data_IF_954374274838
#
_entry.id   IF_954374274838
#
_cell.length_a   1.000
_cell.length_b   1.000
_cell.length_c   1.000
_cell.angle_alpha   90.00
_cell.angle_beta   90.00
_cell.angle_gamma   90.00
#
_symmetry.space_group_name_H-M   'P 1'
#
loop_
_entity.id
_entity.type
_entity.pdbx_description
1 polymer ?
#
# COMPACT_ATOMS: atom_id res chain seq x y z
N UNK A 1 0.49 -27.20 -16.41
CA UNK A 1 1.99 -26.55 -16.25
C UNK A 1 1.78 -26.30 -14.65
N UNK A 2 2.73 -26.37 -13.96
CA UNK A 2 2.59 -25.70 -12.73
C UNK A 2 3.43 -23.99 -13.02
N UNK A 3 2.40 -23.09 -12.65
CA UNK A 3 2.58 -21.84 -12.42
C UNK A 3 4.19 -21.56 -11.56
N UNK A 4 4.89 -20.93 -12.26
CA UNK A 4 6.10 -20.11 -11.17
C UNK A 4 5.70 -19.27 -10.30
N UNK A 5 6.00 -19.88 -8.64
CA UNK A 5 5.87 -18.92 -8.05
C UNK A 5 6.43 -17.31 -8.19
N UNK A 6 6.05 -16.15 -7.74
CA UNK A 6 6.55 -15.33 -7.66
C UNK A 6 7.89 -14.56 -7.06
N UNK A 7 8.74 -14.50 -6.68
CA UNK A 7 9.51 -14.34 -5.13
C UNK A 7 9.01 -13.07 -4.50
N UNK A 8 9.10 -13.07 -3.19
CA UNK A 8 7.92 -11.75 -2.81
C UNK A 8 6.71 -11.61 -2.78
N UNK A 9 5.98 -12.70 -3.20
CA UNK A 9 5.03 -12.51 -3.55
C UNK A 9 3.92 -13.42 -3.19
N UNK A 10 3.83 -13.84 -1.60
CA UNK A 10 3.08 -15.21 -1.10
C UNK A 10 1.52 -14.80 -1.81
N UNK A 11 0.75 -16.16 -1.53
CA UNK A 11 -0.60 -16.52 -1.13
C UNK A 11 -0.92 -17.64 -0.51
N UNK A 12 -1.57 -17.36 0.50
CA UNK A 12 -2.02 -18.09 1.02
C UNK A 12 -3.05 -19.16 0.90
N UNK A 13 -3.12 -20.29 1.12
CA UNK A 13 -3.92 -21.67 0.48
C UNK A 13 -5.56 -21.22 1.82
N UNK A 14 -6.17 -21.55 1.33
CA UNK A 14 -7.53 -21.49 1.70
C UNK A 14 -7.35 -21.88 3.20
N UNK A 15 -6.85 -23.05 3.73
CA UNK A 15 -6.49 -23.09 5.48
C UNK A 15 -6.04 -21.81 6.39
N UNK A 16 -5.36 -21.43 5.62
CA UNK A 16 -4.35 -20.35 5.75
C UNK A 16 -4.83 -18.91 6.01
N UNK A 17 -5.44 -18.64 4.73
CA UNK A 17 -6.24 -17.28 4.52
C UNK A 17 -7.73 -17.16 5.46
N UNK A 18 -8.08 -18.66 5.88
CA UNK A 18 -8.81 -18.79 6.78
C UNK A 18 -8.23 -17.76 7.84
N UNK A 19 -7.57 -17.99 8.68
CA UNK A 19 -6.80 -17.66 10.02
C UNK A 19 -6.91 -16.40 10.49
N UNK A 20 -5.83 -16.00 8.84
CA UNK A 20 -5.30 -14.37 8.63
C UNK A 20 -6.98 -13.66 8.86
N UNK A 21 -7.97 -13.92 7.80
CA UNK A 21 -9.27 -12.71 7.82
C UNK A 21 -9.38 -13.13 9.34
N UNK A 22 -9.09 -14.18 10.13
CA UNK A 22 -10.28 -14.01 11.47
C UNK A 22 -9.05 -13.15 12.57
N UNK A 23 -7.82 -12.63 12.44
CA UNK A 23 -6.68 -12.24 12.97
C UNK A 23 -7.40 -10.99 12.24
N UNK A 24 -7.67 -10.64 10.95
CA UNK A 24 -8.16 -9.24 10.66
C UNK A 24 -9.77 -8.71 11.22
N UNK A 25 -10.04 -9.77 11.56
CA UNK A 25 -11.85 -9.33 11.79
C UNK A 25 -11.53 -9.25 13.62
N UNK A 26 -11.32 -9.71 13.71
CA UNK A 26 -10.62 -9.60 15.68
C UNK A 26 -10.27 -7.83 15.59
N UNK A 27 -9.10 -7.81 15.27
CA UNK A 27 -8.39 -6.22 15.03
C UNK A 27 -9.51 -5.03 14.44
N UNK A 28 -10.38 -5.13 13.68
CA UNK A 28 -11.23 -4.86 13.12
C UNK A 28 -12.49 -4.56 14.03
N UNK A 29 -13.11 -5.61 15.38
CA UNK A 29 -13.67 -5.36 16.24
C UNK A 29 -13.07 -4.63 17.26
N UNK A 30 -11.89 -4.41 17.98
CA UNK A 30 -11.45 -4.44 19.02
C UNK A 30 -11.45 -2.66 18.30
N UNK A 31 -10.76 -2.33 16.89
CA UNK A 31 -10.83 -1.26 17.19
C UNK A 31 -12.12 -0.44 17.04
N UNK A 32 -12.94 -0.52 15.94
CA UNK A 32 -14.65 -0.18 16.38
C UNK A 32 -15.13 0.03 17.18
N UNK A 33 -14.69 -1.15 18.30
CA UNK A 33 -15.23 -0.63 19.72
C UNK A 33 -14.48 0.31 20.64
N UNK A 34 -13.24 1.02 20.03
CA UNK A 34 -13.00 2.09 20.59
C UNK A 34 -12.83 3.27 20.03
N UNK A 35 -14.37 3.42 19.16
CA UNK A 35 -14.48 4.18 18.21
C UNK A 35 -13.54 4.61 16.74
N UNK A 36 -12.38 4.27 16.40
CA UNK A 36 -11.54 3.83 15.35
C UNK A 36 -12.37 3.45 14.15
N UNK A 37 -12.42 4.18 13.12
CA UNK A 37 -12.98 4.03 12.05
C UNK A 37 -12.64 3.85 10.64
N UNK A 38 -12.74 2.69 10.04
CA UNK A 38 -11.98 1.72 8.70
C UNK A 38 -11.84 2.80 7.50
N UNK A 39 -10.42 3.06 6.86
CA UNK A 39 -10.60 3.77 6.28
C UNK A 39 -9.70 2.82 5.16
N UNK A 40 -9.45 3.13 3.92
CA UNK A 40 -8.89 2.83 2.26
C UNK A 40 -8.14 3.43 1.76
N UNK A 41 -7.00 3.62 1.38
CA UNK A 41 -6.61 4.37 0.48
C UNK A 41 -5.96 4.08 -0.87
N UNK A 42 -5.98 4.71 -2.18
CA UNK A 42 -5.65 3.73 -2.82
C UNK A 42 -4.50 3.43 -2.77
N UNK A 43 -3.88 2.79 -3.47
CA UNK A 43 -2.74 1.82 -3.80
C UNK A 43 -1.53 2.35 -4.57
N UNK A 44 -2.56 3.34 -5.80
CA UNK A 44 -1.23 3.64 -6.81
C UNK A 44 -1.17 5.19 -6.15
N UNK A 45 0.36 6.00 -5.54
CA UNK A 45 0.63 7.30 -5.43
C UNK A 45 1.68 7.69 -6.43
N UNK A 46 1.71 9.21 -6.20
CA UNK A 46 2.24 9.67 -7.70
C UNK A 46 3.86 9.49 -7.13
N UNK A 47 4.75 9.24 -7.92
CA UNK A 47 6.45 9.48 -7.98
C UNK A 47 6.45 10.53 -6.40
N UNK A 48 6.16 11.73 -7.00
CA UNK A 48 6.25 12.90 -6.12
C UNK A 48 5.94 12.26 -4.28
N UNK A 49 5.07 12.05 -4.12
CA UNK A 49 4.72 11.32 -2.93
C UNK A 49 5.50 10.25 -2.43
N UNK A 50 5.70 9.19 -3.04
CA UNK A 50 6.57 8.25 -2.56
C UNK A 50 8.07 8.82 -2.47
N UNK A 51 8.47 9.72 -2.97
CA UNK A 51 10.04 10.07 -2.43
C UNK A 51 9.88 11.14 -1.88
N UNK A 52 9.10 11.59 -1.12
CA UNK A 52 9.54 12.40 -0.01
C UNK A 52 10.08 12.21 0.98
N UNK A 53 10.12 10.78 1.71
CA UNK A 53 10.43 9.68 2.84
C UNK A 53 12.10 9.49 2.76
N UNK A 54 12.95 10.27 1.64
CA UNK A 54 14.36 9.86 1.95
C UNK A 54 14.64 8.87 1.10
N UNK A 55 15.74 7.98 1.15
CA UNK A 55 16.05 6.92 0.62
C UNK A 55 15.10 6.06 0.49
N UNK A 56 13.85 6.16 -0.20
CA UNK A 56 12.95 4.81 -0.09
C UNK A 56 12.96 4.26 -1.69
N UNK A 57 13.79 4.89 -2.93
CA UNK A 57 13.79 4.69 -3.53
C UNK A 57 14.31 2.70 -4.51
N UNK A 58 14.64 2.12 -4.09
CA UNK A 58 14.90 1.17 -3.73
C UNK A 58 13.84 0.18 -3.24
N UNK A 59 12.71 0.86 -2.58
CA UNK A 59 11.49 0.20 -2.49
C UNK A 59 10.58 0.20 -3.08
N UNK A 60 10.56 1.36 -4.03
CA UNK A 60 9.22 1.64 -4.87
C UNK A 60 9.39 0.56 -6.14
N UNK A 61 7.98 0.47 -6.50
CA UNK A 61 7.22 -0.30 -7.92
C UNK A 61 7.03 0.96 -8.15
N UNK A 62 7.55 1.38 -9.59
CA UNK A 62 6.69 2.23 -10.41
C UNK A 62 5.71 1.57 -11.68
N UNK A 63 4.55 1.87 -11.91
CA UNK A 63 3.78 1.85 -12.89
C UNK A 63 3.99 2.19 -13.92
N UNK A 64 3.80 1.23 -15.08
CA UNK A 64 3.27 1.61 -16.39
C UNK A 64 2.48 1.17 -17.17
N UNK A 65 1.97 2.06 -18.41
CA UNK A 65 0.75 1.43 -18.88
C UNK A 65 1.37 0.43 -20.22
N UNK A 66 1.09 -0.14 -20.24
CA UNK A 66 1.68 -1.22 -21.67
C UNK A 66 1.43 -0.61 -22.73
N UNK A 67 1.27 0.60 -23.06
CA UNK A 67 1.45 1.59 -24.71
C UNK A 67 2.61 2.31 -24.19
N UNK A 68 2.84 3.00 -22.69
CA UNK A 68 3.80 3.61 -22.59
C UNK A 68 5.13 2.62 -21.77
N UNK A 69 5.44 1.34 -22.44
CA UNK A 69 6.71 0.63 -22.23
C UNK A 69 7.70 1.07 -23.37
N UNK A 70 8.77 1.18 -22.81
CA UNK A 70 9.88 1.73 -23.62
C UNK A 70 10.02 3.15 -23.95
N UNK A 71 8.84 3.89 -23.51
CA UNK A 71 8.62 5.73 -23.01
C UNK A 71 8.91 6.04 -21.76
N UNK A 72 9.46 5.30 -20.68
CA UNK A 72 8.92 5.50 -19.00
C UNK A 72 10.32 6.72 -19.27
N UNK A 73 11.69 7.06 -19.65
CA UNK A 73 12.33 7.45 -19.33
C UNK A 73 11.92 9.35 -19.99
N UNK A 74 10.85 9.28 -20.84
CA UNK A 74 10.46 10.48 -21.45
C UNK A 74 9.19 11.42 -20.36
N UNK A 75 9.33 10.67 -18.98
CA UNK A 75 8.39 11.33 -17.90
C UNK A 75 9.40 11.56 -16.66
N UNK A 76 9.52 12.57 -16.25
CA UNK A 76 10.29 12.66 -15.02
C UNK A 76 9.62 11.37 -13.82
N UNK A 77 10.62 10.77 -12.86
CA UNK A 77 10.03 10.23 -11.60
C UNK A 77 8.94 11.05 -10.66
N UNK A 78 9.08 11.91 -10.66
CA UNK A 78 8.16 12.70 -9.78
C UNK A 78 6.64 12.57 -10.74
N UNK A 79 6.86 12.47 -11.86
CA UNK A 79 5.58 12.60 -12.40
C UNK A 79 4.79 11.16 -12.55
N UNK A 80 5.38 10.35 -12.14
CA UNK A 80 5.12 8.65 -12.77
C UNK A 80 4.38 8.65 -11.33
N UNK A 81 3.66 7.17 -11.63
CA UNK A 81 2.48 6.03 -10.87
C UNK A 81 3.53 5.22 -9.93
N UNK A 82 3.21 5.21 -8.86
CA UNK A 82 3.97 3.91 -8.64
C UNK A 82 2.88 3.56 -7.32
N UNK A 83 3.52 2.06 -6.76
CA UNK A 83 2.64 1.67 -5.78
C UNK A 83 2.98 1.73 -4.02
N UNK A 84 2.48 2.32 -3.40
CA UNK A 84 2.45 2.58 -2.15
C UNK A 84 3.30 1.48 -1.50
N UNK A 85 4.77 1.58 -0.71
CA UNK A 85 5.24 0.94 0.01
C UNK A 85 5.04 1.03 1.12
N UNK A 86 3.96 2.19 2.29
CA UNK A 86 3.47 1.86 3.53
C UNK A 86 2.36 2.55 3.45
N UNK A 87 1.52 2.58 4.44
CA UNK A 87 0.62 3.61 5.16
C UNK A 87 0.92 4.95 5.23
N UNK A 88 1.69 4.96 5.48
CA UNK A 88 2.03 6.68 5.91
C UNK A 88 2.07 7.62 5.48
N UNK A 89 2.48 7.34 4.17
CA UNK A 89 2.21 8.11 2.95
C UNK A 89 1.15 8.00 2.79
N UNK A 90 0.39 7.48 2.48
CA UNK A 90 -1.19 7.43 1.48
C UNK A 90 -1.99 8.32 2.54
N UNK A 91 -1.90 8.28 4.07
CA UNK A 91 -2.37 8.79 4.93
C UNK A 91 -2.24 10.20 5.27
N UNK A 92 -1.02 10.48 5.16
CA UNK A 92 -0.57 12.27 5.24
C UNK A 92 -1.47 12.85 4.22
N UNK A 93 -1.30 11.91 2.92
CA UNK A 93 -1.83 12.46 1.53
C UNK A 93 -3.15 12.85 1.92
N UNK A 94 -4.20 11.52 2.14
CA UNK A 94 -5.75 11.43 2.08
C UNK A 94 -6.50 12.48 3.25
N UNK A 95 -5.32 12.50 4.79
CA UNK A 95 -5.72 13.51 5.46
C UNK A 95 -5.76 14.88 4.70
N UNK A 96 -4.63 15.59 3.70
CA UNK A 96 -4.32 16.67 3.36
C UNK A 96 -5.76 16.76 2.43
N UNK A 97 -6.00 15.73 1.60
CA UNK A 97 -6.97 16.40 0.46
C UNK A 97 -8.47 16.26 1.31
N UNK A 98 -8.43 15.42 2.22
CA UNK A 98 -9.78 15.38 2.45
C UNK A 98 -9.93 15.69 4.12
N UNK A 99 -9.17 17.09 4.11
CA UNK A 99 -9.30 17.74 5.69
C UNK A 99 -10.82 18.91 5.96
N UNK A 100 -11.61 18.73 5.43
CA UNK A 100 -12.75 19.75 5.43
C UNK A 100 -13.72 18.48 5.28
N UNK A 101 -13.75 17.10 4.84
CA UNK A 101 -14.31 16.37 5.37
C UNK A 101 -14.70 15.37 6.54
N UNK A 102 -13.16 15.55 7.35
CA UNK A 102 -13.17 14.36 7.96
C UNK A 102 -13.16 15.08 9.12
N UNK A 103 -13.67 14.42 10.53
CA UNK A 103 -14.09 15.06 11.88
C UNK A 103 -12.39 14.88 12.63
N UNK A 104 -11.98 15.71 13.33
CA UNK A 104 -11.15 15.41 14.57
C UNK A 104 -11.45 15.30 15.57
N UNK A 105 -10.63 14.82 16.63
CA UNK A 105 -9.61 14.02 16.25
C UNK A 105 -9.99 12.67 15.51
N UNK A 106 -8.92 12.56 14.18
CA UNK A 106 -9.17 11.68 12.93
C UNK A 106 -8.56 10.51 13.91
N UNK A 107 -9.60 9.45 14.53
CA UNK A 107 -9.29 8.08 14.86
C UNK A 107 -9.73 6.97 13.90
N UNK A 108 -8.61 6.72 12.83
CA UNK A 108 -8.45 5.52 12.11
C UNK A 108 -7.83 4.03 11.88
N UNK A 109 -8.69 3.09 11.50
CA UNK A 109 -7.85 2.20 11.58
C UNK A 109 -7.19 1.53 9.84
N UNK A 110 -6.57 1.20 9.39
CA UNK A 110 -6.17 0.71 7.92
C UNK A 110 -5.59 -0.75 8.42
N UNK A 111 -5.77 -1.46 7.29
CA UNK A 111 -5.86 -2.88 6.72
C UNK A 111 -5.05 -3.02 5.16
N UNK A 112 -4.51 -2.79 4.74
CA UNK A 112 -3.97 -2.51 3.31
C UNK A 112 -2.89 -3.26 3.04
N UNK A 113 -2.57 -4.41 2.03
CA UNK A 113 -1.45 -4.68 1.37
C UNK A 113 -0.42 -3.56 0.92
N UNK A 114 0.36 -3.78 0.76
CA UNK A 114 2.25 -2.68 0.35
C UNK A 114 2.90 -3.18 -0.33
N UNK A 115 3.53 -3.15 -1.09
CA UNK A 115 4.22 -3.45 -2.27
C UNK A 115 5.88 -2.80 -1.94
N UNK A 116 7.17 -3.75 -1.85
CA UNK A 116 8.31 -3.41 -1.72
C UNK A 116 9.47 -3.81 -2.39
N UNK A 117 10.02 -3.68 -3.25
CA UNK A 117 11.04 -3.71 -4.16
C UNK A 117 12.16 -4.26 -3.89
N UNK A 118 12.43 -4.56 -2.30
CA UNK A 118 13.83 -4.79 -1.62
C UNK A 118 13.62 -6.56 -1.49
N UNK A 119 14.85 -7.10 -1.34
CA UNK A 119 14.68 -8.91 -1.55
C UNK A 119 14.06 -9.01 -0.60
N UNK A 120 13.27 -10.24 -0.73
CA UNK A 120 12.34 -10.81 0.23
C UNK A 120 13.28 -11.13 1.54
N UNK A 121 12.61 -10.87 2.77
CA UNK A 121 13.24 -11.53 4.17
C UNK A 121 12.35 -12.49 4.84
N UNK A 122 13.11 -13.26 5.66
CA UNK A 122 12.22 -13.57 6.72
C UNK A 122 11.06 -13.44 7.14
N UNK A 123 9.59 -13.73 7.25
CA UNK A 123 9.04 -12.87 8.21
C UNK A 123 8.35 -11.89 7.22
N UNK A 124 8.14 -11.45 6.28
CA UNK A 124 7.84 -10.69 5.29
C UNK A 124 7.48 -11.09 3.83
#
# INVERSE_FOLDING_TARGET
AKGASISGFPEWLPSERVVEQRVIDTLRNVFELNGFIGIETRAVEQGSSLLKKGETSKEIYLLSRLQEVGHESDTPIEDRLGLHFDLTVPLSRYVVEHSGDLAFPFKRWQIQKVWRGERPQEGR
#
